data_IF_745200545379
#
_entry.id   IF_745200545379
#
_cell.length_a   1.000
_cell.length_b   1.000
_cell.length_c   1.000
_cell.angle_alpha   90.00
_cell.angle_beta   90.00
_cell.angle_gamma   90.00
#
_symmetry.space_group_name_H-M   'P 1'
#
loop_
_entity.id
_entity.type
_entity.pdbx_description
1 polymer ?
#
# COMPACT_ATOMS: atom_id res chain seq x y z
N UNK A 1 17.47 4.19 -40.21
CA UNK A 1 18.04 4.32 -39.22
C UNK A 1 17.14 3.89 -37.88
N UNK A 2 16.29 2.90 -37.47
CA UNK A 2 14.67 3.63 -36.64
C UNK A 2 15.73 3.18 -35.48
N UNK A 3 15.57 3.73 -34.31
CA UNK A 3 15.80 3.48 -32.91
C UNK A 3 14.85 2.44 -31.72
N UNK A 4 15.43 1.86 -32.14
CA UNK A 4 14.30 0.87 -31.11
C UNK A 4 13.96 1.27 -30.10
N UNK A 5 12.56 1.37 -29.59
CA UNK A 5 12.20 1.76 -27.83
C UNK A 5 13.05 0.99 -26.95
N UNK A 6 13.98 1.09 -25.78
CA UNK A 6 14.17 0.11 -25.10
C UNK A 6 12.99 0.08 -23.87
N UNK A 7 12.69 -1.18 -24.34
CA UNK A 7 11.73 -2.02 -23.50
C UNK A 7 12.66 -2.80 -22.79
N UNK A 8 13.26 -2.59 -21.42
CA UNK A 8 13.68 -3.32 -20.78
C UNK A 8 12.60 -4.07 -19.97
N UNK A 9 13.26 -5.07 -19.61
CA UNK A 9 11.94 -6.06 -19.10
C UNK A 9 12.21 -6.03 -17.67
N UNK A 10 12.00 -4.83 -16.75
CA UNK A 10 11.55 -5.12 -15.50
C UNK A 10 10.60 -6.01 -15.25
N UNK A 11 11.27 -6.72 -14.43
CA UNK A 11 10.49 -7.99 -13.29
C UNK A 11 9.72 -6.80 -12.51
N UNK A 12 8.21 -6.53 -12.65
CA UNK A 12 7.51 -6.01 -11.80
C UNK A 12 7.38 -7.12 -10.41
N UNK A 13 8.13 -6.84 -9.43
CA UNK A 13 7.92 -8.09 -7.58
C UNK A 13 5.76 -7.48 -7.99
N UNK A 14 5.18 -8.77 -8.30
CA UNK A 14 4.09 -8.20 -7.77
C UNK A 14 3.46 -8.08 -6.45
N UNK A 15 3.43 -6.90 -5.71
CA UNK A 15 3.18 -6.57 -3.96
C UNK A 15 1.50 -7.11 -4.17
N UNK A 16 1.56 -8.39 -3.52
CA UNK A 16 -0.35 -8.39 -3.50
C UNK A 16 -0.65 -8.55 -2.08
N UNK A 17 -2.04 -7.79 -1.81
CA UNK A 17 -2.62 -8.13 -0.30
C UNK A 17 -3.30 -9.46 0.15
N UNK A 18 -3.12 -10.21 1.00
CA UNK A 18 -4.23 -10.92 1.34
C UNK A 18 -5.02 -10.24 2.60
N UNK A 19 -6.38 -10.27 2.08
CA UNK A 19 -7.57 -10.12 3.28
C UNK A 19 -7.56 -10.83 4.27
N UNK A 20 -7.49 -11.03 5.37
CA UNK A 20 -7.82 -11.65 6.11
C UNK A 20 -9.15 -11.30 6.92
N UNK A 21 -10.40 -11.97 6.88
CA UNK A 21 -11.61 -11.48 7.25
C UNK A 21 -12.67 -12.18 7.42
N UNK A 22 -13.72 -11.72 7.73
CA UNK A 22 -15.45 -12.81 7.96
C UNK A 22 -15.78 -12.65 6.24
N UNK A 23 -15.67 -13.95 6.29
CA UNK A 23 -16.81 -14.45 4.83
C UNK A 23 -17.87 -14.22 5.14
N UNK A 24 -18.44 -13.47 4.40
CA UNK A 24 -19.85 -13.05 3.91
C UNK A 24 -21.07 -13.21 5.42
N UNK A 25 -21.66 -12.35 5.98
CA UNK A 25 -22.69 -12.41 6.59
C UNK A 25 -22.75 -11.79 7.74
N UNK A 26 -21.72 -10.71 7.98
CA UNK A 26 -22.18 -9.12 8.96
C UNK A 26 -21.39 -7.84 9.05
N UNK A 27 -21.39 -7.03 8.33
CA UNK A 27 -20.92 -5.87 8.08
C UNK A 27 -21.32 -4.95 9.48
N UNK A 28 -20.48 -5.98 10.58
CA UNK A 28 -19.80 -4.93 11.46
C UNK A 28 -18.80 -5.63 12.22
N UNK A 29 -17.41 -4.80 11.99
CA UNK A 29 -16.15 -5.46 11.91
C UNK A 29 -15.07 -5.25 11.83
N UNK A 30 -13.74 -5.17 11.86
CA UNK A 30 -12.52 -4.83 11.23
C UNK A 30 -12.45 -5.60 10.36
N UNK A 31 -11.47 -5.24 9.36
CA UNK A 31 -11.24 -5.93 8.03
C UNK A 31 -9.40 -5.61 8.51
N UNK A 32 -8.61 -6.97 8.37
CA UNK A 32 -7.26 -6.65 8.32
C UNK A 32 -6.99 -7.09 6.89
N UNK A 33 -5.83 -6.09 6.69
CA UNK A 33 -5.31 -6.96 5.58
C UNK A 33 -3.67 -6.96 5.67
N UNK A 34 -2.90 -7.89 5.17
CA UNK A 34 -1.86 -8.12 5.12
C UNK A 34 -0.71 -7.86 3.70
N UNK A 35 -0.08 -7.02 3.46
CA UNK A 35 0.89 -6.84 2.34
C UNK A 35 2.04 -7.42 2.43
N UNK A 36 2.75 -8.68 1.90
CA UNK A 36 3.95 -8.58 1.87
C UNK A 36 4.76 -8.21 0.94
N UNK A 37 5.92 -7.74 1.24
CA UNK A 37 6.77 -7.10 0.39
C UNK A 37 7.94 -8.22 0.27
N UNK A 38 8.39 -8.38 -1.42
CA UNK A 38 9.17 -9.28 -2.08
C UNK A 38 10.34 -8.52 -2.83
N UNK A 39 11.30 -8.74 -2.90
CA UNK A 39 12.30 -8.25 -3.63
C UNK A 39 12.90 -6.47 -3.26
N UNK A 40 12.15 -6.13 -2.25
CA UNK A 40 12.93 -4.88 -1.71
C UNK A 40 12.94 -4.88 -0.06
N UNK A 41 13.69 -4.33 0.26
CA UNK A 41 13.73 -4.13 1.96
C UNK A 41 12.61 -3.28 2.14
N UNK A 42 12.10 -4.25 3.33
CA UNK A 42 10.61 -2.75 3.27
C UNK A 42 11.15 -1.55 4.22
N UNK A 43 12.22 -1.33 5.08
CA UNK A 43 12.84 -0.63 5.75
C UNK A 43 14.04 0.48 4.48
N UNK A 44 13.74 0.70 3.71
CA UNK A 44 14.29 1.34 2.52
C UNK A 44 13.95 2.51 2.80
N UNK A 45 15.33 3.83 2.74
CA UNK A 45 15.28 5.56 2.37
C UNK A 45 14.25 5.72 1.17
N UNK A 46 14.48 4.77 0.54
CA UNK A 46 13.75 5.67 -0.88
C UNK A 46 12.47 4.71 -1.27
N UNK A 47 11.66 3.93 -0.45
CA UNK A 47 10.42 3.89 -0.71
C UNK A 47 9.78 3.90 0.76
N UNK A 48 7.98 4.66 0.46
CA UNK A 48 6.83 4.34 0.89
C UNK A 48 5.61 3.42 -0.20
N UNK A 49 5.14 2.85 1.02
CA UNK A 49 4.17 1.51 1.05
C UNK A 49 2.81 2.39 0.97
N UNK A 50 2.10 2.66 -0.32
CA UNK A 50 0.82 3.14 -0.03
C UNK A 50 -0.43 1.83 -0.49
N UNK A 51 -1.47 1.94 0.50
CA UNK A 51 -2.53 1.19 0.56
C UNK A 51 -3.44 1.69 -0.25
N UNK A 52 -3.73 1.29 -1.26
CA UNK A 52 -4.99 1.69 -2.65
C UNK A 52 -6.17 0.82 -2.04
N UNK A 53 -7.67 0.67 -2.35
CA UNK A 53 -8.52 0.49 -2.74
C UNK A 53 -9.12 0.68 -4.07
N UNK A 54 -9.28 -0.61 -5.08
CA UNK A 54 -10.04 -0.01 -6.12
C UNK A 54 -11.97 -0.71 -5.87
N UNK A 55 -12.75 0.41 -6.68
CA UNK A 55 -14.00 -0.18 -6.46
C UNK A 55 -14.30 -1.22 -7.30
N UNK A 56 -15.61 -1.39 -7.62
CA UNK A 56 -16.13 -2.53 -8.64
C UNK A 56 -16.31 -1.39 -10.09
N UNK A 57 -16.22 -0.25 -9.87
CA UNK A 57 -15.86 0.24 -11.39
C UNK A 57 -14.23 0.96 -11.94
N UNK A 58 -13.21 0.22 -11.11
CA UNK A 58 -11.99 0.63 -11.73
C UNK A 58 -11.40 2.11 -10.79
N UNK A 59 -12.39 2.94 -10.18
CA UNK A 59 -11.96 3.28 -9.46
C UNK A 59 -10.95 3.31 -8.01
N UNK A 60 -9.75 4.30 -7.90
CA UNK A 60 -8.79 3.91 -6.98
C UNK A 60 -9.15 5.40 -5.72
N UNK A 61 -9.20 4.07 -4.89
CA UNK A 61 -9.29 5.64 -3.33
C UNK A 61 -7.84 5.19 -2.73
N UNK A 62 -7.49 6.23 -1.85
CA UNK A 62 -5.86 6.33 -1.43
C UNK A 62 -6.67 5.64 0.02
N UNK A 63 -6.26 4.87 1.10
CA UNK A 63 -6.35 4.55 2.25
C UNK A 63 -5.09 5.16 3.30
N UNK A 64 -3.77 5.52 3.00
CA UNK A 64 -3.16 6.00 4.05
C UNK A 64 -2.05 5.49 3.21
N UNK A 65 -0.58 5.83 3.63
CA UNK A 65 0.76 4.96 3.67
C UNK A 65 1.58 5.12 4.64
N UNK A 66 2.86 4.37 4.36
CA UNK A 66 3.85 3.88 5.54
C UNK A 66 4.96 4.40 5.24
N UNK A 67 5.97 4.89 5.74
CA UNK A 67 6.87 5.30 5.39
C UNK A 67 8.03 4.47 6.83
N UNK A 68 8.11 3.06 6.45
CA UNK A 68 8.93 2.34 7.46
C UNK A 68 10.45 3.23 7.76
N UNK A 69 11.13 3.53 7.10
CA UNK A 69 11.95 4.29 7.36
C UNK A 69 12.38 5.05 8.08
N UNK A 70 11.40 6.21 7.88
CA UNK A 70 11.28 7.40 8.66
C UNK A 70 10.01 7.30 9.84
N UNK A 71 9.54 6.46 9.88
CA UNK A 71 8.51 5.75 11.26
C UNK A 71 6.95 6.39 11.16
N UNK A 72 6.76 7.29 9.53
CA UNK A 72 6.11 8.19 9.66
C UNK A 72 4.69 7.71 8.81
N UNK A 73 3.30 8.03 9.20
CA UNK A 73 2.12 7.06 8.33
C UNK A 73 1.54 8.95 8.25
N UNK A 74 0.47 8.48 7.09
CA UNK A 74 -0.21 9.19 6.62
C UNK A 74 -1.62 8.62 6.60
N UNK A 75 -2.85 9.50 6.32
CA UNK A 75 -4.01 8.86 6.30
C UNK A 75 -5.11 9.32 4.84
N UNK A 76 -5.58 8.54 4.12
CA UNK A 76 -6.51 8.91 3.18
C UNK A 76 -7.63 10.38 3.57
N UNK A 77 -7.44 11.32 3.50
CA UNK A 77 -9.08 12.33 4.52
C UNK A 77 -10.28 11.53 4.41
N UNK A 78 -10.63 10.63 3.29
CA UNK A 78 -11.98 9.67 3.79
C UNK A 78 -11.90 8.82 4.59
N UNK A 79 -10.86 7.95 5.15
CA UNK A 79 -10.28 7.37 5.87
C UNK A 79 -10.04 7.08 6.93
N UNK A 80 -9.39 8.76 7.47
CA UNK A 80 -8.81 9.05 8.78
C UNK A 80 -10.04 8.65 10.25
N UNK A 81 -9.19 8.39 10.62
CA UNK A 81 -9.81 7.70 12.34
C UNK A 81 -10.87 6.41 11.87
N UNK A 82 -10.67 5.38 10.46
CA UNK A 82 -10.90 4.51 10.28
C UNK A 82 -10.05 3.29 9.64
N UNK A 83 -8.82 3.89 9.41
CA UNK A 83 -7.74 3.11 9.25
C UNK A 83 -6.27 3.16 10.24
N UNK A 84 -6.02 2.04 10.96
CA UNK A 84 -4.64 1.77 10.91
C UNK A 84 -3.43 1.17 10.53
N UNK A 85 -2.43 1.69 10.24
CA UNK A 85 -1.32 1.25 9.31
C UNK A 85 -0.27 0.82 9.92
N UNK A 86 0.64 -0.65 9.76
CA UNK A 86 2.09 -0.49 10.71
C UNK A 86 2.62 -1.52 9.85
N UNK A 87 4.27 -1.59 10.41
CA UNK A 87 4.65 -2.19 9.50
C UNK A 87 5.93 -3.12 10.35
N UNK A 88 5.88 -4.44 10.12
CA UNK A 88 7.22 -5.27 10.35
C UNK A 88 8.03 -5.50 9.44
N UNK A 89 9.24 -4.64 9.41
CA UNK A 89 10.93 -4.63 8.99
C UNK A 89 11.20 -5.95 9.16
N UNK A 90 11.13 -7.26 10.26
CA UNK A 90 12.00 -8.24 10.26
C UNK A 90 11.24 -9.34 9.32
N UNK A 91 9.50 -9.32 9.21
CA UNK A 91 9.09 -9.69 8.44
C UNK A 91 8.87 -9.72 7.07
N UNK A 92 9.21 -8.14 6.55
CA UNK A 92 8.84 -7.67 5.18
C UNK A 92 7.50 -7.89 5.32
N UNK A 93 6.75 -6.60 6.08
CA UNK A 93 5.06 -7.21 6.18
C UNK A 93 4.62 -5.92 6.64
N UNK A 94 3.53 -4.90 5.90
CA UNK A 94 3.05 -4.34 6.15
C UNK A 94 1.36 -4.70 6.63
N UNK A 95 0.58 -4.03 7.42
CA UNK A 95 -0.23 -4.60 8.30
C UNK A 95 -1.47 -3.24 7.83
N UNK A 96 -2.58 -3.71 7.26
CA UNK A 96 -3.80 -2.20 7.03
C UNK A 96 -5.30 -2.80 8.04
N UNK A 97 -5.05 -1.77 9.12
CA UNK A 97 -6.73 -2.64 9.62
C UNK A 97 -7.51 -1.53 9.55
N UNK A 98 -8.71 -1.70 8.80
CA UNK A 98 -9.86 -0.76 8.41
C UNK A 98 -11.03 -1.40 9.57
N UNK A 99 -11.58 -0.28 9.89
CA UNK A 99 -12.74 -0.51 11.18
C UNK A 99 -13.99 0.37 10.56
N UNK A 100 -14.75 -0.23 10.83
CA UNK A 100 -16.37 0.43 11.21
C UNK A 100 -16.68 -0.52 9.61
N UNK A 101 -16.83 -1.35 8.92
CA UNK A 101 -16.95 -1.61 7.50
C UNK A 101 -18.23 -1.95 7.11
N UNK A 102 -18.46 -0.97 6.30
CA UNK A 102 -19.51 -0.86 5.41
C UNK A 102 -19.97 -1.42 3.97
N UNK A 103 -20.80 -1.68 3.37
CA UNK A 103 -21.41 -2.36 2.46
C UNK A 103 -20.18 -1.19 1.03
N UNK A 104 -20.41 0.02 1.38
CA UNK A 104 -19.61 0.71 0.24
C UNK A 104 -17.94 0.95 0.83
N UNK A 105 -17.37 -0.30 1.58
CA UNK A 105 -16.15 -0.63 1.79
C UNK A 105 -15.54 -1.94 0.71
N UNK A 106 -16.43 -2.33 0.13
CA UNK A 106 -16.20 -3.54 -1.19
C UNK A 106 -15.85 -2.78 -1.84
N UNK A 107 -14.41 -3.68 -1.96
CA UNK A 107 -12.83 -2.96 -3.20
C UNK A 107 -12.21 -4.06 -3.12
N UNK A 108 -11.51 -4.33 -4.07
CA UNK A 108 -10.58 -4.46 -4.30
C UNK A 108 -8.84 -4.13 -3.50
N UNK A 109 -8.21 -4.53 -2.60
CA UNK A 109 -7.33 -3.75 -1.95
C UNK A 109 -6.08 -4.09 -2.45
N UNK A 110 -5.04 -3.07 -2.69
CA UNK A 110 -3.64 -3.08 -2.83
C UNK A 110 -2.38 -2.75 -2.32
N UNK A 111 -1.23 -3.08 -2.30
CA UNK A 111 -0.28 -1.87 -1.71
C UNK A 111 0.62 -1.65 -2.77
N UNK A 112 0.91 -0.60 -2.68
CA UNK A 112 1.87 -0.05 -3.83
C UNK A 112 3.19 0.64 -3.22
N UNK A 113 4.29 0.15 -4.35
CA UNK A 113 5.86 0.66 -3.66
C UNK A 113 6.09 2.34 -4.14
N UNK A 114 6.23 3.38 -4.00
CA UNK A 114 6.10 4.76 -4.38
C UNK A 114 8.21 4.89 -3.82
N UNK A 115 8.23 5.64 -4.80
CA UNK A 115 9.64 6.03 -4.46
C UNK A 115 9.47 8.11 -3.64
N UNK A 116 10.46 7.59 -2.53
CA UNK A 116 10.36 8.76 -2.15
C UNK A 116 11.68 9.64 -2.76
N UNK A 117 11.25 10.80 -2.84
CA UNK A 117 12.27 11.55 -3.30
C UNK A 117 13.15 12.20 -2.26
N UNK A 118 14.00 12.23 -1.76
CA UNK A 118 15.07 12.48 -1.12
C UNK A 118 15.40 14.31 -1.63
N UNK A 119 15.75 14.75 -0.82
CA UNK A 119 16.33 15.87 -1.57
C UNK A 119 17.84 15.69 -1.63
N UNK A 120 18.29 16.09 -3.08
CA UNK A 120 19.33 15.77 -3.43
C UNK A 120 20.35 16.56 -1.90
N UNK A 121 21.22 16.39 -1.11
CA UNK A 121 21.95 17.18 -0.85
C UNK A 121 23.18 17.93 -1.55
N UNK A 122 23.39 18.75 -2.42
CA UNK A 122 24.26 19.70 -3.08
C UNK A 122 23.64 19.44 -4.61
N UNK A 123 23.49 21.21 -4.81
CA UNK A 123 24.00 21.75 -5.69
C UNK A 123 23.91 23.55 -5.12
N UNK A 124 24.72 23.76 -4.73
CA UNK A 124 25.14 24.93 -4.82
C UNK A 124 26.35 25.57 -4.99
#
# INVERSE_FOLDING_TARGET
MSNPPCVSPGTLSSIRMVASGPKEGKVSGSLPLTCTVTGAPLNSQLYDWNCVRQLPGGQLQFLGWIYPFGNNTGYGPLFRGRVTISADKDKNKVFLQLHGLTASDTATYFCARQHTMLPVEGEA
#
